data_IF_352970987654
#
_entry.id   IF_352970987654
#
_cell.length_a   1.000
_cell.length_b   1.000
_cell.length_c   1.000
_cell.angle_alpha   90.00
_cell.angle_beta   90.00
_cell.angle_gamma   90.00
#
_symmetry.space_group_name_H-M   'P 1'
#
loop_
_entity.id
_entity.type
_entity.pdbx_description
1 polymer ?
#
# COMPACT_ATOMS: atom_id res chain seq x y z
N UNK A 1 6.31 -11.50 -44.20
CA UNK A 1 5.33 -12.07 -43.11
C UNK A 1 4.62 -11.45 -42.02
N UNK A 2 3.83 -10.57 -41.91
CA UNK A 2 3.16 -10.06 -41.18
C UNK A 2 2.37 -11.10 -40.00
N UNK A 3 3.16 -11.35 -38.49
CA UNK A 3 2.57 -12.01 -37.53
C UNK A 3 1.61 -10.95 -37.03
N UNK A 4 0.10 -11.10 -37.44
CA UNK A 4 -0.52 -10.54 -36.47
C UNK A 4 -0.60 -10.68 -34.50
N UNK A 5 -0.26 -9.86 -34.39
CA UNK A 5 -0.10 -9.84 -32.53
C UNK A 5 -1.44 -10.14 -32.53
N UNK A 6 -1.94 -11.70 -31.55
CA UNK A 6 -3.05 -11.76 -30.77
C UNK A 6 -3.26 -10.39 -30.07
N UNK A 7 -4.69 -10.05 -30.14
CA UNK A 7 -4.76 -9.53 -28.92
C UNK A 7 -4.79 -9.49 -27.54
N UNK A 8 -4.15 -8.78 -26.59
CA UNK A 8 -3.80 -9.26 -25.56
C UNK A 8 -5.19 -9.12 -24.72
N UNK A 9 -5.79 -10.04 -23.72
CA UNK A 9 -7.11 -9.85 -23.97
C UNK A 9 -7.26 -8.50 -22.93
N UNK A 10 -8.65 -8.39 -22.87
CA UNK A 10 -8.50 -7.61 -21.66
C UNK A 10 -8.84 -7.81 -20.51
N UNK A 11 -8.31 -8.25 -19.58
CA UNK A 11 -8.31 -8.86 -18.48
C UNK A 11 -8.95 -8.13 -17.53
N UNK A 12 -8.58 -7.11 -17.45
CA UNK A 12 -9.23 -5.91 -16.54
C UNK A 12 -10.97 -5.72 -16.93
N UNK A 13 -11.06 -6.06 -18.13
CA UNK A 13 -12.70 -5.70 -18.47
C UNK A 13 -13.18 -7.10 -17.85
N UNK A 14 -12.94 -8.13 -18.08
CA UNK A 14 -13.13 -9.52 -17.35
C UNK A 14 -13.62 -9.46 -16.29
N UNK A 15 -12.49 -8.66 -15.59
CA UNK A 15 -12.05 -8.67 -13.58
C UNK A 15 -13.60 -7.72 -13.50
N UNK A 16 -13.70 -6.47 -13.71
CA UNK A 16 -15.19 -5.36 -13.93
C UNK A 16 -15.55 -6.58 -14.34
N UNK A 17 -16.16 -7.16 -15.14
CA UNK A 17 -17.51 -8.31 -15.53
C UNK A 17 -17.54 -8.99 -14.29
N UNK A 18 -16.43 -9.83 -14.02
CA UNK A 18 -16.78 -10.85 -12.69
C UNK A 18 -17.11 -9.94 -11.38
N UNK A 19 -16.76 -8.65 -11.22
CA UNK A 19 -17.02 -8.03 -10.13
C UNK A 19 -18.54 -7.57 -9.61
N UNK A 20 -18.58 -6.86 -11.17
CA UNK A 20 -20.33 -6.64 -11.28
C UNK A 20 -21.19 -7.71 -11.05
N UNK A 21 -21.00 -9.35 -11.57
CA UNK A 21 -21.90 -10.25 -11.65
C UNK A 21 -21.88 -10.54 -9.52
N UNK A 22 -20.59 -10.84 -9.11
CA UNK A 22 -20.36 -10.97 -7.76
C UNK A 22 -21.40 -9.51 -6.86
N UNK A 23 -21.19 -8.90 -7.31
CA UNK A 23 -22.17 -7.09 -6.86
C UNK A 23 -23.38 -7.72 -6.43
N UNK A 24 -24.31 -7.69 -8.05
CA UNK A 24 -25.71 -8.33 -7.77
C UNK A 24 -25.86 -9.77 -7.15
N UNK A 25 -25.04 -10.90 -7.13
CA UNK A 25 -25.94 -12.23 -6.78
C UNK A 25 -25.17 -11.57 -5.02
N UNK A 26 -24.29 -10.75 -4.56
CA UNK A 26 -24.26 -10.39 -2.96
C UNK A 26 -25.50 -9.79 -3.04
N UNK A 27 -26.24 -9.02 -3.34
CA UNK A 27 -27.37 -8.20 -3.51
C UNK A 27 -28.56 -9.13 -3.48
N UNK A 28 -29.17 -10.84 -4.15
CA UNK A 28 -29.89 -11.46 -4.27
C UNK A 28 -29.89 -12.55 -2.87
N UNK A 29 -28.42 -12.43 -2.96
CA UNK A 29 -28.25 -13.63 -1.07
C UNK A 29 -28.76 -12.76 0.02
N UNK A 30 -28.52 -11.64 -0.24
CA UNK A 30 -28.84 -10.27 1.44
C UNK A 30 -29.98 -10.29 1.29
N UNK A 31 -30.63 -10.34 -0.40
CA UNK A 31 -32.38 -10.43 -0.04
C UNK A 31 -32.95 -11.51 0.65
N UNK A 32 -32.81 -12.88 0.05
CA UNK A 32 -33.08 -13.98 0.42
C UNK A 32 -32.83 -14.28 1.73
N UNK A 33 -31.39 -13.50 2.44
CA UNK A 33 -31.13 -13.54 3.73
C UNK A 33 -32.18 -12.84 4.24
N UNK A 34 -32.64 -11.82 4.14
CA UNK A 34 -33.60 -10.91 4.91
C UNK A 34 -35.13 -11.17 4.69
N UNK A 35 -35.16 -12.36 3.80
CA UNK A 35 -36.36 -12.96 3.34
C UNK A 35 -36.49 -14.33 4.64
N UNK A 36 -35.72 -14.62 4.08
CA UNK A 36 -35.53 -16.41 5.45
C UNK A 36 -36.04 -15.69 7.05
N UNK A 37 -34.92 -14.52 7.30
CA UNK A 37 -34.83 -14.38 8.69
C UNK A 37 -36.10 -13.31 9.07
N UNK A 38 -37.02 -13.08 8.04
CA UNK A 38 -38.47 -12.69 8.43
C UNK A 38 -39.18 -13.73 8.56
N UNK A 39 -39.20 -14.71 7.43
CA UNK A 39 -39.88 -15.65 7.96
C UNK A 39 -39.60 -16.54 9.15
N UNK A 40 -38.46 -16.78 9.28
CA UNK A 40 -37.73 -17.67 10.96
C UNK A 40 -37.89 -16.51 12.08
N UNK A 41 -38.25 -15.24 11.62
CA UNK A 41 -38.15 -14.35 13.53
C UNK A 41 -38.16 -14.95 14.24
N UNK A 42 -39.68 -16.34 14.43
CA UNK A 42 -40.16 -16.42 15.64
C UNK A 42 -39.51 -17.34 15.89
N UNK A 43 -38.44 -17.86 15.49
CA UNK A 43 -37.90 -19.35 15.45
C UNK A 43 -36.46 -19.17 15.85
N UNK A 44 -35.69 -18.47 15.29
CA UNK A 44 -34.21 -18.21 15.44
C UNK A 44 -33.90 -17.27 16.90
N UNK A 45 -32.71 -17.81 17.38
CA UNK A 45 -32.83 -17.25 18.79
C UNK A 45 -32.09 -15.65 18.45
N UNK A 46 -32.04 -14.69 19.49
CA UNK A 46 -31.02 -13.68 18.88
C UNK A 46 -29.80 -13.59 18.62
N UNK A 47 -28.85 -14.55 19.19
CA UNK A 47 -27.43 -15.18 19.12
C UNK A 47 -27.17 -15.30 17.45
N UNK A 48 -28.27 -16.31 16.98
CA UNK A 48 -27.95 -16.91 15.20
C UNK A 48 -28.45 -15.59 14.51
N UNK A 49 -29.48 -14.89 14.86
CA UNK A 49 -29.62 -13.42 14.07
C UNK A 49 -28.74 -12.46 13.48
N UNK A 50 -28.43 -12.31 15.07
CA UNK A 50 -26.91 -11.73 15.21
C UNK A 50 -25.11 -12.01 14.43
N UNK A 51 -25.34 -13.09 14.10
CA UNK A 51 -24.41 -13.94 13.84
C UNK A 51 -24.72 -13.65 11.73
N UNK A 52 -25.82 -14.01 11.63
CA UNK A 52 -26.66 -13.75 10.10
C UNK A 52 -26.32 -12.33 9.66
N UNK A 53 -26.53 -11.62 10.46
CA UNK A 53 -26.26 -9.60 10.12
C UNK A 53 -24.81 -9.88 10.16
N UNK A 54 -24.32 -10.09 10.91
CA UNK A 54 -22.44 -9.58 11.05
C UNK A 54 -21.93 -10.52 9.46
N UNK A 55 -22.36 -11.74 9.23
CA UNK A 55 -22.18 -12.11 8.25
C UNK A 55 -22.24 -11.85 6.77
N UNK A 56 -23.78 -11.04 6.94
CA UNK A 56 -23.88 -10.06 5.44
C UNK A 56 -23.40 -9.05 5.50
N UNK A 57 -23.29 -8.27 6.86
CA UNK A 57 -21.85 -7.29 6.34
C UNK A 57 -20.93 -7.69 5.81
N UNK A 58 -20.26 -8.36 6.52
CA UNK A 58 -18.85 -9.00 5.97
C UNK A 58 -19.20 -9.40 5.03
N UNK A 59 -19.88 -9.83 4.27
CA UNK A 59 -20.07 -9.72 2.63
C UNK A 59 -20.32 -8.93 1.75
N UNK A 60 -21.08 -8.14 2.15
CA UNK A 60 -21.09 -6.26 1.33
C UNK A 60 -20.52 -5.61 1.63
N UNK A 61 -18.96 -5.62 2.93
CA UNK A 61 -17.80 -5.03 2.59
C UNK A 61 -17.09 -5.58 2.03
N UNK A 62 -16.87 -6.76 1.72
CA UNK A 62 -15.64 -7.44 1.09
C UNK A 62 -16.05 -7.37 -0.37
N UNK A 63 -17.30 -7.30 -1.24
CA UNK A 63 -17.99 -7.04 -2.28
C UNK A 63 -17.48 -5.68 -2.52
N UNK A 64 -18.07 -5.03 -1.79
CA UNK A 64 -17.87 -3.62 -2.41
C UNK A 64 -16.45 -3.10 -2.03
N UNK A 65 -15.05 -3.74 -1.58
CA UNK A 65 -13.89 -3.90 -1.27
C UNK A 65 -13.55 -4.28 -2.57
N UNK A 66 -14.01 -5.21 -3.22
CA UNK A 66 -13.56 -5.68 -4.75
C UNK A 66 -13.60 -4.84 -5.36
N UNK A 67 -15.00 -3.94 -5.68
CA UNK A 67 -15.11 -3.18 -6.81
C UNK A 67 -14.37 -2.62 -6.99
N UNK A 68 -14.12 -1.66 -5.72
CA UNK A 68 -12.86 -0.57 -5.53
C UNK A 68 -11.80 -0.79 -5.91
N UNK A 69 -11.33 -1.86 -5.26
CA UNK A 69 -10.02 -2.46 -6.02
C UNK A 69 -9.73 -2.81 -7.58
N UNK A 70 -11.26 -3.14 -8.48
CA UNK A 70 -11.24 -3.48 -9.57
C UNK A 70 -11.48 -1.97 -10.45
N UNK A 71 -11.90 -1.35 -9.72
CA UNK A 71 -12.48 0.32 -10.60
C UNK A 71 -11.25 1.47 -10.17
N UNK A 72 -10.29 1.39 -9.58
CA UNK A 72 -8.85 2.12 -8.95
C UNK A 72 -7.84 1.20 -9.09
N UNK A 73 -7.31 0.12 -10.26
CA UNK A 73 -5.92 -0.82 -9.44
C UNK A 73 -5.05 -0.09 -9.26
N UNK A 74 -4.29 -0.79 -7.92
CA UNK A 74 -3.41 -0.39 -7.83
C UNK A 74 -2.17 -1.24 -7.90
N UNK A 75 -0.50 -0.58 -8.04
CA UNK A 75 0.07 -1.88 -8.17
C UNK A 75 1.40 -1.16 -7.05
N UNK A 76 1.41 -2.19 -6.62
CA UNK A 76 2.28 -1.85 -5.15
C UNK A 76 3.51 -2.71 -5.02
N UNK A 77 5.01 -2.27 -5.49
CA UNK A 77 5.76 -2.74 -5.83
C UNK A 77 6.57 -2.13 -4.30
N UNK A 78 6.91 -3.36 -3.41
CA UNK A 78 7.62 -3.55 -2.20
C UNK A 78 9.22 -4.03 -2.54
N UNK A 79 9.93 -2.83 -1.73
CA UNK A 79 11.47 -3.14 -1.86
C UNK A 79 11.42 -3.94 -0.45
N UNK A 80 12.19 -5.16 -0.21
CA UNK A 80 12.62 -6.19 0.63
C UNK A 80 13.78 -6.72 0.50
N UNK A 81 14.28 -7.24 1.87
CA UNK A 81 15.76 -7.73 2.09
C UNK A 81 16.66 -7.20 2.98
N UNK A 82 18.01 -8.07 2.87
CA UNK A 82 18.75 -7.44 4.42
C UNK A 82 19.44 -5.86 3.90
N UNK A 83 19.76 -5.39 5.28
CA UNK A 83 20.22 -3.84 4.96
C UNK A 83 21.80 -4.22 4.29
N UNK A 84 21.75 -2.88 3.24
CA UNK A 84 22.89 -2.73 2.28
C UNK A 84 22.82 -3.23 0.74
N UNK A 85 21.64 -4.24 0.76
CA UNK A 85 21.07 -4.81 -0.54
C UNK A 85 20.64 -4.27 -1.53
N UNK A 86 20.32 -2.73 -1.72
CA UNK A 86 20.18 -2.07 -2.75
C UNK A 86 18.62 -1.39 -3.25
N UNK A 87 17.94 -1.60 -1.88
CA UNK A 87 16.49 -1.67 -1.70
C UNK A 87 16.50 -0.39 -2.58
N UNK A 88 16.57 0.67 -1.56
CA UNK A 88 16.31 1.99 -1.85
C UNK A 88 17.25 2.52 -3.04
N UNK A 89 18.31 2.09 -3.75
CA UNK A 89 18.31 2.32 -5.00
C UNK A 89 17.78 1.64 -6.16
N UNK A 90 17.00 0.60 -6.24
CA UNK A 90 16.37 -0.11 -6.35
C UNK A 90 14.92 0.54 -6.89
N UNK A 91 14.68 1.40 -5.49
CA UNK A 91 13.39 2.21 -5.50
C UNK A 91 13.97 3.20 -6.38
N UNK A 92 14.96 3.93 -6.32
CA UNK A 92 15.06 5.54 -6.75
C UNK A 92 14.83 4.98 -8.46
N UNK A 93 15.65 3.75 -8.67
CA UNK A 93 15.64 3.99 -9.96
C UNK A 93 14.47 3.78 -10.76
N UNK A 94 13.32 2.87 -9.78
CA UNK A 94 12.05 2.61 -10.38
C UNK A 94 11.03 4.22 -10.24
N UNK A 95 11.47 5.16 -9.29
CA UNK A 95 10.85 6.67 -9.19
C UNK A 95 11.47 7.42 -10.50
N UNK A 96 13.18 7.04 -11.05
CA UNK A 96 13.26 7.60 -11.74
C UNK A 96 14.23 9.34 -11.12
N UNK A 97 13.99 9.11 -9.75
CA UNK A 97 14.72 10.28 -9.36
C UNK A 97 15.14 9.93 -7.97
N UNK A 98 16.63 10.37 -7.42
CA UNK A 98 17.18 9.77 -6.81
C UNK A 98 16.81 10.11 -5.00
N UNK A 99 15.72 10.15 -4.70
CA UNK A 99 15.07 11.34 -3.25
C UNK A 99 15.50 10.17 -2.17
N UNK A 100 15.27 8.74 -2.24
CA UNK A 100 15.91 8.03 -0.75
C UNK A 100 16.91 7.77 -1.16
N UNK A 101 16.88 7.96 0.44
CA UNK A 101 18.38 7.58 1.01
C UNK A 101 19.17 6.13 0.59
N UNK A 102 20.52 6.30 -0.33
CA UNK A 102 21.02 5.47 -0.79
C UNK A 102 22.57 4.95 0.19
N UNK A 103 22.41 5.66 1.48
CA UNK A 103 24.20 5.35 2.12
C UNK A 103 23.94 3.70 2.27
N UNK A 104 25.78 3.06 2.41
CA UNK A 104 26.08 2.20 2.78
C UNK A 104 25.94 1.49 4.21
N UNK A 105 25.76 3.09 5.11
CA UNK A 105 25.06 2.35 6.70
C UNK A 105 23.56 2.37 6.58
N UNK A 106 23.46 1.39 7.55
CA UNK A 106 21.99 1.19 8.15
C UNK A 106 21.03 2.55 7.94
N UNK A 107 20.65 3.13 6.82
CA UNK A 107 19.86 4.04 6.73
C UNK A 107 18.02 3.49 6.65
N UNK A 108 18.18 2.51 6.50
CA UNK A 108 16.27 2.51 6.18
C UNK A 108 15.80 2.13 7.84
N UNK A 109 15.44 3.38 8.53
CA UNK A 109 14.66 3.15 9.92
C UNK A 109 13.52 3.84 9.82
N UNK A 110 13.11 3.12 8.91
CA UNK A 110 11.37 3.51 8.59
C UNK A 110 10.86 3.34 7.38
N UNK A 111 9.32 3.17 7.76
CA UNK A 111 8.43 2.69 5.94
C UNK A 111 8.19 3.66 5.22
N UNK A 112 9.10 3.70 3.89
CA UNK A 112 8.88 4.88 3.07
C UNK A 112 7.37 4.65 1.74
N UNK A 113 6.43 5.52 1.63
CA UNK A 113 5.47 4.96 1.19
C UNK A 113 5.65 6.17 -0.26
N UNK A 114 6.20 5.70 -1.00
CA UNK A 114 5.76 6.94 -2.39
C UNK A 114 4.92 6.36 -3.19
N UNK A 115 3.98 7.89 -3.17
CA UNK A 115 2.48 7.16 -4.46
C UNK A 115 3.07 8.40 -5.47
N UNK A 116 2.51 8.07 -6.73
CA UNK A 116 2.96 8.64 -8.33
C UNK A 116 1.34 9.31 -8.07
N UNK A 117 2.26 11.10 -8.43
CA UNK A 117 1.45 12.06 -8.77
C UNK A 117 2.31 12.90 -9.60
N UNK A 118 1.71 13.88 -10.30
CA UNK A 118 2.34 14.27 -11.60
C UNK A 118 3.01 15.47 -11.50
N UNK A 119 2.31 16.58 -10.75
CA UNK A 119 2.33 17.27 -9.87
C UNK A 119 2.99 17.56 -8.48
N UNK A 120 2.78 16.89 -7.72
CA UNK A 120 3.31 16.92 -6.16
C UNK A 120 4.54 16.19 -5.92
N UNK A 121 5.32 17.37 -4.86
CA UNK A 121 6.32 17.57 -4.74
C UNK A 121 6.24 17.27 -3.09
N UNK A 122 5.47 16.08 -2.26
CA UNK A 122 5.37 16.29 -0.91
C UNK A 122 5.77 15.42 -0.22
N UNK A 123 6.02 16.23 1.01
CA UNK A 123 6.51 14.76 2.35
C UNK A 123 5.91 15.00 3.34
N UNK A 124 4.99 13.74 4.15
CA UNK A 124 4.45 13.99 5.04
C UNK A 124 5.03 12.61 6.04
N UNK A 125 5.60 13.60 7.13
CA UNK A 125 6.02 12.56 8.63
C UNK A 125 5.13 12.55 9.66
N UNK A 126 4.51 11.04 9.72
CA UNK A 126 3.65 10.78 10.96
C UNK A 126 4.22 11.06 12.23
N UNK A 127 3.06 11.77 12.83
CA UNK A 127 3.29 12.19 14.25
C UNK A 127 3.60 10.72 14.99
N UNK A 128 4.77 10.66 15.84
CA UNK A 128 4.98 9.18 16.38
C UNK A 128 5.71 9.41 17.92
N UNK A 129 4.92 8.92 18.77
CA UNK A 129 5.10 9.11 20.32
C UNK A 129 6.59 8.85 20.57
N UNK A 130 6.74 10.14 21.17
CA UNK A 130 8.14 9.99 21.88
C UNK A 130 9.02 10.31 20.79
N UNK A 131 8.93 11.45 19.27
CA UNK A 131 9.88 11.42 18.41
C UNK A 131 10.32 12.54 18.99
N UNK A 132 11.70 12.31 18.32
CA UNK A 132 12.57 14.16 18.47
C UNK A 132 13.21 14.34 17.05
N UNK A 133 12.40 14.35 16.29
CA UNK A 133 12.58 14.17 14.87
C UNK A 133 11.01 15.62 14.60
N UNK A 134 11.33 16.33 13.51
CA UNK A 134 10.44 16.90 13.49
C UNK A 134 8.71 16.38 12.29
N UNK A 135 8.38 16.38 12.45
CA UNK A 135 6.77 15.61 12.18
C UNK A 135 5.79 16.96 11.69
N UNK A 136 5.16 16.30 10.56
CA UNK A 136 4.66 17.56 9.86
C UNK A 136 4.26 17.10 8.42
N UNK A 137 3.85 18.15 7.72
CA UNK A 137 3.33 17.92 5.99
C UNK A 137 4.44 18.93 5.39
N UNK A 138 5.17 18.87 4.46
CA UNK A 138 5.77 19.88 3.58
C UNK A 138 5.43 19.90 2.21
N UNK A 139 5.24 20.83 1.26
CA UNK A 139 4.77 20.96 0.05
C UNK A 139 5.81 21.57 -1.24
N UNK A 140 5.91 21.03 -2.54
CA UNK A 140 6.80 21.69 -3.56
C UNK A 140 8.30 21.59 -3.10
N UNK A 141 8.36 20.44 -2.41
CA UNK A 141 9.91 20.33 -1.95
C UNK A 141 10.74 19.94 -3.52
N UNK A 142 11.93 20.37 -3.31
CA UNK A 142 13.21 19.66 -4.79
C UNK A 142 13.76 18.23 -3.63
N UNK A 143 14.30 17.61 -4.53
CA UNK A 143 14.94 16.41 -4.50
C UNK A 143 15.82 16.61 -3.33
N UNK A 144 16.61 17.82 -3.38
CA UNK A 144 17.66 17.65 -2.45
C UNK A 144 16.87 18.24 -0.40
N UNK A 145 15.92 18.73 -0.77
CA UNK A 145 15.49 19.13 0.67
C UNK A 145 14.34 17.68 1.22
N UNK A 146 14.06 17.36 0.10
CA UNK A 146 13.00 16.02 0.57
C UNK A 146 14.23 14.68 1.34
N UNK A 147 15.34 14.56 0.32
CA UNK A 147 16.40 13.77 0.68
C UNK A 147 17.11 13.88 2.02
N UNK A 148 17.53 15.30 1.99
CA UNK A 148 17.80 15.87 3.46
C UNK A 148 17.03 15.85 4.72
N UNK A 149 15.41 15.97 4.55
CA UNK A 149 14.74 15.57 5.51
C UNK A 149 14.43 13.81 6.03
N UNK A 150 14.63 13.57 5.01
CA UNK A 150 14.70 11.91 5.50
C UNK A 150 15.90 11.32 6.18
N UNK A 151 17.00 11.69 5.52
CA UNK A 151 18.21 11.53 6.19
C UNK A 151 18.60 11.83 7.86
N UNK A 152 17.71 13.58 7.72
CA UNK A 152 17.92 13.60 9.54
C UNK A 152 17.02 13.48 10.57
N UNK A 153 16.09 12.75 9.77
CA UNK A 153 14.63 11.80 10.45
C UNK A 153 15.23 10.85 10.79
N UNK A 154 15.53 10.02 9.87
CA UNK A 154 16.11 8.61 10.05
C UNK A 154 17.69 8.82 11.16
N UNK A 155 17.98 9.73 10.95
CA UNK A 155 19.05 9.92 12.17
C UNK A 155 19.01 9.40 13.41
N UNK A 156 18.01 10.82 13.43
CA UNK A 156 17.59 11.32 14.63
C UNK A 156 16.66 10.03 15.24
N UNK A 157 15.50 8.80 14.48
CA UNK A 157 15.19 7.93 14.80
C UNK A 157 15.78 7.09 15.24
N UNK A 158 17.67 6.91 14.61
CA UNK A 158 18.28 5.87 14.95
C UNK A 158 18.92 6.12 16.38
N UNK A 159 19.11 7.22 16.77
CA UNK A 159 19.61 7.65 18.08
C UNK A 159 18.43 7.35 19.23
N UNK A 160 17.30 7.60 18.73
CA UNK A 160 16.28 7.52 19.62
C UNK A 160 15.60 6.35 20.06
N UNK A 161 16.41 5.44 18.59
CA UNK A 161 16.23 3.76 18.86
C UNK A 161 16.94 3.25 19.62
N UNK A 162 18.23 3.62 19.67
CA UNK A 162 19.15 2.94 20.80
C UNK A 162 18.82 3.45 22.33
N UNK A 163 18.07 4.49 22.46
CA UNK A 163 17.81 4.66 23.70
C UNK A 163 16.57 4.24 24.66
N UNK A 164 15.57 4.06 23.42
CA UNK A 164 14.38 3.60 23.45
C UNK A 164 14.19 2.31 22.45
N UNK A 165 14.49 1.52 22.16
CA UNK A 165 14.09 0.17 21.53
C UNK A 165 12.75 -0.15 21.38
N UNK A 166 11.50 0.79 22.05
CA UNK A 166 10.61 0.61 22.07
C UNK A 166 9.53 1.39 20.97
N UNK A 167 10.13 2.37 20.90
CA UNK A 167 10.11 3.36 19.56
C UNK A 167 9.40 3.18 18.23
N UNK A 168 8.03 3.84 18.34
CA UNK A 168 7.58 2.88 17.00
C UNK A 168 8.29 3.37 15.67
N UNK A 169 8.29 2.84 14.69
CA UNK A 169 9.16 2.83 13.42
C UNK A 169 8.30 4.27 12.42
N UNK A 170 9.14 4.90 11.68
CA UNK A 170 8.78 6.27 11.30
C UNK A 170 8.02 5.86 10.41
N UNK A 171 6.69 6.37 9.63
CA UNK A 171 6.56 6.26 8.80
C UNK A 171 6.87 7.57 7.56
N UNK A 172 6.89 7.53 6.48
CA UNK A 172 7.05 8.56 5.90
C UNK A 172 6.05 8.66 4.37
N UNK A 173 5.26 9.25 4.49
CA UNK A 173 4.04 9.36 2.62
C UNK A 173 5.06 10.26 1.95
N UNK A 174 5.06 10.02 0.74
CA UNK A 174 5.91 10.82 -0.31
C UNK A 174 4.74 10.58 -1.34
N UNK A 175 4.29 12.08 -1.79
CA UNK A 175 3.63 12.15 -3.14
C UNK A 175 4.98 12.73 -4.07
N UNK A 176 5.30 11.93 -5.41
CA UNK A 176 6.38 11.97 -6.53
C UNK A 176 5.84 11.47 -7.87
N UNK A 177 6.58 12.08 -8.59
CA UNK A 177 6.58 11.61 -10.02
C UNK A 177 7.08 10.52 -10.30
N UNK A 178 6.55 9.58 -10.48
CA UNK A 178 7.26 7.93 -10.52
C UNK A 178 7.11 7.63 -12.07
N UNK A 179 8.22 7.92 -12.76
CA UNK A 179 8.92 7.33 -13.96
C UNK A 179 8.04 5.91 -14.21
N UNK A 180 7.96 5.17 -13.45
CA UNK A 180 7.42 3.69 -13.81
C UNK A 180 5.77 3.89 -14.20
N UNK A 181 5.26 4.81 -13.52
CA UNK A 181 3.97 5.14 -13.98
C UNK A 181 3.36 5.88 -14.73
N UNK A 182 4.54 6.99 -15.52
CA UNK A 182 4.81 7.66 -16.51
C UNK A 182 4.79 6.64 -17.67
N UNK A 183 4.86 5.24 -17.65
CA UNK A 183 5.55 4.07 -18.80
C UNK A 183 4.20 3.35 -18.11
N UNK A 184 3.11 3.14 -17.61
CA UNK A 184 2.47 2.37 -17.54
C UNK A 184 1.99 1.15 -19.05
N UNK A 185 1.49 2.14 -20.14
CA UNK A 185 1.30 1.45 -21.02
C UNK A 185 2.74 0.42 -21.98
N UNK A 186 3.54 0.57 -21.60
CA UNK A 186 4.93 -0.12 -21.82
C UNK A 186 5.32 -1.20 -21.41
N UNK A 187 4.46 -0.96 -19.74
CA UNK A 187 4.27 -2.43 -19.20
C UNK A 187 3.29 -3.21 -18.81
N UNK A 188 2.09 -2.99 -20.16
CA UNK A 188 0.69 -3.78 -19.91
C UNK A 188 -0.09 -2.75 -19.14
N UNK A 189 -0.03 -2.24 -17.82
CA UNK A 189 -0.78 -1.74 -16.60
C UNK A 189 -1.90 -1.19 -17.27
N UNK A 190 -2.61 -0.94 -16.97
CA UNK A 190 -4.19 -0.48 -17.58
C UNK A 190 -4.29 1.22 -16.63
N UNK A 191 -4.91 1.70 -17.86
CA UNK A 191 -5.35 2.94 -17.63
C UNK A 191 -6.04 3.49 -16.14
N UNK A 192 -5.55 4.56 -15.42
CA UNK A 192 -5.62 4.63 -14.46
C UNK A 192 -5.19 4.04 -13.10
N UNK A 193 -4.36 2.89 -13.37
CA UNK A 193 -3.79 1.79 -12.16
C UNK A 193 -2.90 3.05 -11.47
N UNK A 194 -2.77 2.95 -10.43
CA UNK A 194 -1.97 3.83 -9.42
C UNK A 194 -0.98 3.44 -8.96
N UNK A 195 0.48 3.67 -8.83
CA UNK A 195 1.55 3.27 -8.97
C UNK A 195 2.08 3.33 -7.47
N UNK A 196 2.16 2.64 -6.51
CA UNK A 196 2.99 2.79 -5.03
C UNK A 196 4.31 1.96 -4.86
N UNK A 197 5.14 2.46 -4.45
CA UNK A 197 6.38 2.43 -4.35
C UNK A 197 6.64 2.31 -2.70
N UNK A 198 6.96 0.81 -1.94
CA UNK A 198 7.23 1.04 -0.47
C UNK A 198 8.48 0.51 -0.13
N UNK A 199 9.18 1.42 0.23
CA UNK A 199 11.18 1.25 1.00
C UNK A 199 10.96 0.55 2.48
N UNK A 200 10.54 -0.60 2.16
CA UNK A 200 10.64 -1.47 3.62
C UNK A 200 11.76 -1.48 4.58
N UNK A 201 11.95 -1.11 5.88
CA UNK A 201 13.03 -1.27 7.10
C UNK A 201 13.87 -2.77 6.72
N UNK A 202 14.88 -2.53 5.75
CA UNK A 202 15.87 -3.61 5.90
C UNK A 202 15.45 -4.93 7.23
N UNK A 203 15.80 -6.34 6.45
CA UNK A 203 16.12 -6.86 7.93
C UNK A 203 17.54 -7.11 8.26
N UNK A 204 17.83 -7.28 9.95
CA UNK A 204 19.02 -7.44 10.49
C UNK A 204 19.43 -9.10 10.43
N UNK A 205 18.52 -9.43 10.50
CA UNK A 205 18.34 -11.51 10.92
C UNK A 205 17.27 -11.99 10.06
N UNK A 206 17.46 -13.06 9.81
CA UNK A 206 16.24 -13.54 8.86
C UNK A 206 14.99 -13.73 10.09
N UNK A 207 15.20 -13.36 11.45
CA UNK A 207 14.30 -13.62 12.73
C UNK A 207 14.16 -12.37 13.04
N UNK A 208 13.78 -11.04 12.25
CA UNK A 208 13.71 -10.02 12.91
C UNK A 208 12.36 -9.96 13.60
N UNK A 209 12.57 -9.79 14.46
CA UNK A 209 10.84 -9.62 15.53
C UNK A 209 10.43 -8.31 15.00
N UNK A 210 11.44 -7.10 14.63
CA UNK A 210 10.28 -6.02 14.90
C UNK A 210 10.31 -5.76 13.20
N UNK A 211 11.14 -5.82 11.96
CA UNK A 211 10.96 -5.44 10.94
C UNK A 211 9.84 -6.00 9.93
N UNK A 212 9.70 -7.82 10.59
CA UNK A 212 9.40 -9.14 10.44
C UNK A 212 7.95 -8.70 10.30
N UNK A 213 7.37 -7.77 11.33
CA UNK A 213 5.75 -7.69 11.84
C UNK A 213 5.52 -6.56 10.70
N UNK A 214 6.16 -5.83 10.19
CA UNK A 214 6.00 -4.44 9.16
C UNK A 214 6.01 -5.15 8.33
N UNK A 215 7.05 -5.58 7.64
CA UNK A 215 7.33 -6.07 6.36
C UNK A 215 5.79 -7.13 5.96
N UNK A 216 5.58 -8.14 6.85
CA UNK A 216 4.21 -8.85 6.91
C UNK A 216 2.85 -7.98 6.48
N UNK A 217 2.83 -7.33 7.46
CA UNK A 217 1.71 -6.43 7.96
C UNK A 217 1.37 -5.70 5.86
N UNK A 218 2.53 -5.19 5.39
CA UNK A 218 2.55 -4.23 4.23
C UNK A 218 2.68 -4.97 2.60
N UNK A 219 2.32 -6.87 2.93
CA UNK A 219 2.96 -7.35 1.98
C UNK A 219 1.80 -7.99 1.47
N UNK A 220 0.52 -8.56 2.26
CA UNK A 220 -0.66 -9.31 2.74
C UNK A 220 -1.99 -8.04 1.81
#
# INVERSE_FOLDING_TARGET
MNKTARPTPDLMGLFRDCATYWQQRAKEITSAANDIEKALSDRLDLTRRESLTRKREALGDAVQTLLEQVKSPELVLATTGTTSSGKSTLANFLIGDDILPSAVQEMSAGLVTVRHHDQRHTLKIAITRGATWETGEWDNLTTGELRCRLEETMEKFRVAEKENPSIEAVHFEIDWPIRLAAEKARFGLPEGTRVTILDLPGLKAMNDERNGPIIRKNIT
#
